data_IF_219835735962
#
_entry.id   IF_219835735962
#
_cell.length_a   1.000
_cell.length_b   1.000
_cell.length_c   1.000
_cell.angle_alpha   90.00
_cell.angle_beta   90.00
_cell.angle_gamma   90.00
#
_symmetry.space_group_name_H-M   'P 1'
#
loop_
_entity.id
_entity.type
_entity.pdbx_description
1 polymer ?
#
# COMPACT_ATOMS: atom_id res chain seq x y z
N UNK A 1 17.01 2.44 14.82
CA UNK A 1 15.37 2.67 14.88
C UNK A 1 14.73 1.11 15.08
N UNK A 2 14.45 0.41 16.16
CA UNK A 2 13.86 -0.56 16.29
C UNK A 2 12.28 -0.22 16.38
N UNK A 3 11.64 -0.44 14.62
CA UNK A 3 10.19 -0.12 14.88
C UNK A 3 9.39 -1.58 15.68
N UNK A 4 8.66 -1.09 16.39
CA UNK A 4 7.80 -2.59 16.86
C UNK A 4 7.27 -3.52 15.89
N UNK A 5 7.82 -4.79 15.27
CA UNK A 5 7.07 -6.05 14.12
C UNK A 5 5.37 -5.41 14.29
N UNK A 6 4.94 -4.95 12.94
CA UNK A 6 3.64 -4.64 12.67
C UNK A 6 2.96 -6.45 11.78
N UNK A 7 2.26 -6.27 12.02
CA UNK A 7 1.32 -8.16 11.44
C UNK A 7 1.45 -6.82 10.08
N UNK A 8 0.85 -6.15 9.93
CA UNK A 8 0.54 -6.01 8.20
C UNK A 8 1.44 -4.97 7.50
N UNK A 9 1.01 -5.34 6.68
CA UNK A 9 2.33 -3.94 5.58
C UNK A 9 1.83 -3.67 4.33
N UNK A 10 1.49 -2.53 4.03
CA UNK A 10 0.92 -2.14 2.87
C UNK A 10 1.66 -0.96 2.08
N UNK A 11 0.97 -1.64 0.89
CA UNK A 11 2.35 -0.51 -0.39
C UNK A 11 1.19 0.19 -0.88
N UNK A 12 1.60 1.48 -1.30
CA UNK A 12 0.95 2.68 -2.72
C UNK A 12 1.91 3.29 -3.21
N UNK A 13 2.45 2.49 -4.26
CA UNK A 13 3.88 3.10 -5.23
C UNK A 13 3.87 3.72 -6.40
N UNK A 14 2.57 4.37 -6.42
CA UNK A 14 2.19 4.76 -7.95
C UNK A 14 1.44 5.73 -7.67
N UNK A 15 1.24 7.11 -8.45
CA UNK A 15 0.10 8.04 -9.03
C UNK A 15 -1.24 7.51 -9.01
N UNK A 16 -0.99 6.74 -9.48
CA UNK A 16 -2.51 5.72 -9.65
C UNK A 16 -3.36 4.93 -8.11
N UNK A 17 -1.90 4.52 -7.15
CA UNK A 17 -2.50 3.89 -5.97
C UNK A 17 -3.20 4.93 -5.01
N UNK A 18 -4.70 4.98 -5.56
CA UNK A 18 -5.05 5.79 -4.38
C UNK A 18 -6.12 5.16 -3.96
N UNK A 19 -6.66 4.01 -3.44
CA UNK A 19 -6.89 3.30 -2.29
C UNK A 19 -6.65 2.98 -1.41
N UNK A 20 -7.08 2.95 -0.22
CA UNK A 20 -6.32 2.83 1.56
C UNK A 20 -5.79 1.37 1.61
N UNK A 21 -6.11 0.68 0.58
CA UNK A 21 -5.11 -0.89 0.20
C UNK A 21 -5.75 -1.38 -1.17
N UNK A 22 -4.90 -1.75 -1.81
CA UNK A 22 -4.77 -2.39 -2.98
C UNK A 22 -4.68 -3.31 -3.19
N UNK A 23 -4.82 -3.89 -4.25
CA UNK A 23 -5.49 -5.19 -4.37
C UNK A 23 -4.31 -6.32 -4.18
N UNK A 24 -3.52 -5.97 -4.94
CA UNK A 24 -1.87 -6.81 -4.35
C UNK A 24 -0.86 -6.27 -3.84
N UNK A 25 -1.12 -5.38 -2.84
CA UNK A 25 0.46 -4.70 -2.93
C UNK A 25 0.11 -4.89 -0.71
N UNK A 26 -0.25 -5.52 0.13
CA UNK A 26 -0.38 -5.88 1.17
C UNK A 26 -0.05 -6.95 1.65
N UNK A 27 -0.11 -7.45 2.97
CA UNK A 27 0.63 -8.60 3.37
C UNK A 27 0.03 -8.37 4.94
N UNK A 28 0.11 -9.83 5.72
CA UNK A 28 -0.42 -9.34 7.01
C UNK A 28 -0.18 -11.25 8.18
N UNK A 29 -0.50 -11.25 8.96
CA UNK A 29 -0.06 -12.60 9.92
C UNK A 29 -1.33 -12.82 10.22
N UNK A 30 -1.31 -14.20 10.00
CA UNK A 30 -2.96 -15.20 10.25
C UNK A 30 -3.24 -15.25 11.70
N UNK A 31 -1.93 -15.00 12.24
CA UNK A 31 -2.03 -15.24 13.98
C UNK A 31 -2.08 -14.18 14.90
N UNK A 32 -1.81 -12.98 14.71
CA UNK A 32 -2.11 -11.74 15.48
C UNK A 32 -3.17 -11.87 16.23
N UNK A 33 -4.83 -12.09 15.59
CA UNK A 33 -5.99 -11.95 15.98
C UNK A 33 -6.50 -13.49 14.94
N UNK A 34 -6.57 -14.40 15.21
CA UNK A 34 -6.94 -15.28 14.26
C UNK A 34 -8.40 -15.33 14.21
N UNK A 35 -9.19 -15.18 14.84
CA UNK A 35 -10.50 -14.56 15.04
C UNK A 35 -11.13 -13.52 13.80
N UNK A 36 -10.56 -12.47 14.32
CA UNK A 36 -11.04 -11.48 13.97
C UNK A 36 -10.16 -11.50 12.02
N UNK A 37 -9.14 -12.12 12.30
CA UNK A 37 -8.38 -11.95 10.73
C UNK A 37 -9.56 -12.98 9.67
N UNK A 38 -9.47 -14.41 10.22
CA UNK A 38 -10.97 -15.09 9.58
C UNK A 38 -12.31 -14.31 9.50
N UNK A 39 -12.85 -13.85 10.24
CA UNK A 39 -14.01 -12.66 9.98
C UNK A 39 -13.83 -11.69 8.88
N UNK A 40 -12.70 -11.01 8.33
CA UNK A 40 -12.34 -10.52 7.87
C UNK A 40 -11.95 -10.67 6.37
N UNK A 41 -11.29 -12.31 6.59
CA UNK A 41 -11.07 -13.36 5.39
C UNK A 41 -12.16 -13.24 4.67
N UNK A 42 -13.46 -14.13 5.29
CA UNK A 42 -14.76 -14.29 4.91
C UNK A 42 -15.82 -13.37 4.42
N UNK A 43 -15.45 -12.21 5.15
CA UNK A 43 -16.08 -10.63 4.48
C UNK A 43 -15.15 -10.48 3.02
N UNK A 44 -13.99 -10.44 2.90
CA UNK A 44 -13.39 -10.60 1.70
C UNK A 44 -14.19 -11.39 0.77
N UNK A 45 -14.28 -12.46 1.31
CA UNK A 45 -14.47 -13.62 0.03
C UNK A 45 -15.93 -13.53 -0.32
N UNK A 46 -17.06 -13.06 0.43
CA UNK A 46 -18.43 -12.92 -0.27
C UNK A 46 -18.54 -11.08 -0.42
N UNK A 47 -17.63 -10.71 -0.81
CA UNK A 47 -17.62 -8.79 -1.06
C UNK A 47 -17.84 -9.40 -2.93
N UNK A 48 -18.60 -8.07 -3.91
CA UNK A 48 -18.89 -8.34 -4.72
C UNK A 48 -17.81 -8.39 -5.93
N UNK A 49 -17.48 -9.17 -6.48
CA UNK A 49 -16.36 -10.02 -7.42
C UNK A 49 -16.91 -8.85 -8.77
N UNK A 50 -16.55 -7.57 -8.48
CA UNK A 50 -16.56 -7.01 -10.03
C UNK A 50 -15.00 -5.64 -10.01
N UNK A 51 -14.81 -4.99 -10.78
CA UNK A 51 -13.50 -4.54 -11.19
C UNK A 51 -13.35 -3.56 -10.33
N UNK A 52 -12.56 -3.37 -9.11
CA UNK A 52 -11.83 -2.70 -8.46
C UNK A 52 -12.90 -2.76 -7.00
N UNK A 53 -13.84 -4.29 -6.59
CA UNK A 53 -14.55 -4.49 -5.87
C UNK A 53 -13.59 -4.81 -4.81
N UNK A 54 -12.35 -5.20 -5.14
CA UNK A 54 -11.73 -5.88 -4.25
C UNK A 54 -11.07 -5.16 -3.09
N UNK A 55 -10.63 -4.02 -3.85
CA UNK A 55 -9.95 -2.42 -3.37
C UNK A 55 -10.99 -1.45 -2.07
N UNK A 56 -12.36 -2.07 -2.93
CA UNK A 56 -13.55 -1.10 -2.09
C UNK A 56 -13.37 -2.20 -0.85
N UNK A 57 -13.28 -3.87 -0.82
CA UNK A 57 -13.84 -4.61 0.32
C UNK A 57 -12.87 -4.60 1.25
N UNK A 58 -11.73 -4.27 0.65
CA UNK A 58 -10.17 -4.58 1.27
C UNK A 58 -9.92 -2.99 2.43
N UNK A 59 -10.50 -1.93 1.73
CA UNK A 59 -10.61 -0.56 1.88
C UNK A 59 -11.78 -0.54 3.17
N UNK A 60 -12.85 -0.96 3.04
CA UNK A 60 -13.86 -1.40 4.13
C UNK A 60 -13.62 -2.11 5.06
N UNK A 61 -13.29 -3.45 4.91
CA UNK A 61 -12.98 -4.51 6.38
C UNK A 61 -11.63 -4.70 6.79
N UNK A 62 -10.56 -4.51 5.81
CA UNK A 62 -9.04 -4.49 6.77
C UNK A 62 -8.49 -3.16 7.07
N UNK A 63 -8.88 -2.15 6.66
CA UNK A 63 -8.03 -1.19 6.44
C UNK A 63 -8.23 -0.75 8.00
N UNK A 64 -9.40 -0.44 7.92
CA UNK A 64 -9.69 0.00 9.39
C UNK A 64 -9.16 -0.28 10.60
N UNK A 65 -9.02 -1.58 10.39
CA UNK A 65 -9.04 -2.59 11.76
C UNK A 65 -7.62 -3.05 12.03
N UNK A 66 -6.40 -3.02 10.76
CA UNK A 66 -5.03 -3.27 10.13
C UNK A 66 -4.14 -1.71 10.50
N UNK A 67 -5.14 -0.81 10.68
CA UNK A 67 -3.96 0.87 11.04
C UNK A 67 -3.87 0.76 12.39
N UNK A 68 -3.92 0.47 13.45
CA UNK A 68 -3.17 -0.06 14.81
C UNK A 68 -1.82 -0.99 14.77
N UNK A 69 -1.94 -1.64 13.69
CA UNK A 69 -0.90 -3.14 13.85
C UNK A 69 -0.09 -3.04 12.27
N UNK A 70 -0.02 -1.87 11.37
CA UNK A 70 0.31 -1.97 10.17
C UNK A 70 1.49 -0.81 9.65
N UNK A 71 2.80 -1.28 9.24
CA UNK A 71 3.80 -0.47 7.91
C UNK A 71 2.93 -0.25 6.80
N UNK A 72 2.88 1.44 6.40
CA UNK A 72 1.92 1.17 5.42
C UNK A 72 3.21 2.36 4.77
N UNK A 73 3.68 1.74 3.36
CA UNK A 73 4.74 2.51 2.75
C UNK A 73 3.71 3.42 1.92
N UNK A 74 3.79 4.80 1.24
CA UNK A 74 2.95 5.63 0.66
C UNK A 74 4.11 6.16 -0.35
N UNK A 75 3.73 6.64 -1.63
CA UNK A 75 4.89 7.49 -2.39
C UNK A 75 4.33 8.82 -2.69
N UNK A 76 2.97 8.60 -3.11
CA UNK A 76 2.14 9.88 -3.77
C UNK A 76 0.84 10.50 -2.49
N UNK A 77 0.48 9.53 -1.07
CA UNK A 77 -0.59 10.45 -0.70
C UNK A 77 -0.49 10.45 0.71
N UNK A 78 0.81 10.89 1.12
CA UNK A 78 1.43 10.47 2.67
C UNK A 78 0.28 11.41 3.50
N UNK A 79 0.11 12.52 3.28
CA UNK A 79 -1.13 13.44 3.71
C UNK A 79 -1.87 12.91 3.64
N UNK A 80 -2.84 12.37 3.25
CA UNK A 80 -3.91 11.15 3.63
C UNK A 80 -3.54 10.12 4.39
N UNK A 81 -2.75 9.62 4.46
CA UNK A 81 -2.26 8.30 4.91
C UNK A 81 -1.21 9.14 6.40
N UNK A 82 -2.05 9.35 6.81
CA UNK A 82 -0.35 10.67 7.85
C UNK A 82 0.45 9.89 8.67
N UNK A 83 0.34 8.81 9.35
CA UNK A 83 1.05 7.96 9.84
C UNK A 83 1.74 6.56 8.93
N UNK A 84 1.34 7.04 7.86
CA UNK A 84 2.32 6.64 6.42
C UNK A 84 3.99 6.63 6.65
N UNK A 85 4.71 6.01 5.84
CA UNK A 85 6.09 6.10 5.65
C UNK A 85 6.20 6.27 4.39
N UNK A 86 7.36 6.93 3.87
CA UNK A 86 8.12 7.15 2.52
C UNK A 86 8.66 5.85 2.29
N UNK A 87 8.61 5.63 0.67
CA UNK A 87 9.15 4.07 0.58
C UNK A 87 10.90 4.11 0.71
N UNK A 88 11.34 3.17 1.50
CA UNK A 88 13.20 2.64 1.57
C UNK A 88 13.93 2.94 0.65
N UNK A 89 13.39 3.21 -0.74
CA UNK A 89 14.30 2.53 -1.92
C UNK A 89 13.62 4.16 -3.17
N UNK A 90 14.84 4.08 -4.11
CA UNK A 90 14.71 4.44 -5.03
C UNK A 90 13.97 3.91 -5.82
N UNK A 91 13.55 4.60 -6.88
CA UNK A 91 12.73 4.23 -7.98
C UNK A 91 13.39 4.06 -9.27
N UNK A 92 13.89 3.37 -9.85
CA UNK A 92 15.18 3.77 -10.81
C UNK A 92 14.10 2.76 -12.16
N UNK A 93 14.53 3.55 -13.78
CA UNK A 93 13.83 3.55 -14.64
C UNK A 93 12.02 3.43 -14.63
N UNK A 94 11.57 4.14 -13.61
CA UNK A 94 10.13 4.04 -13.35
C UNK A 94 9.57 2.74 -12.86
N UNK A 95 10.27 1.78 -12.45
CA UNK A 95 9.43 0.66 -12.31
C UNK A 95 8.98 0.83 -10.39
N UNK A 96 8.00 0.19 -10.43
CA UNK A 96 7.11 -0.04 -9.13
C UNK A 96 6.71 -0.83 -8.29
N UNK A 97 6.30 -0.97 -7.30
CA UNK A 97 5.69 -2.03 -6.65
C UNK A 97 4.32 -2.44 -7.23
N UNK A 98 3.93 -3.40 -7.62
CA UNK A 98 2.50 -3.68 -8.08
C UNK A 98 2.53 -2.91 -9.73
N UNK A 99 3.63 -2.81 -10.63
CA UNK A 99 3.75 -2.50 -11.76
C UNK A 99 3.30 -3.42 -12.59
N UNK A 100 2.25 -3.43 -13.57
CA UNK A 100 1.43 -4.20 -14.46
C UNK A 100 2.22 -4.58 -15.43
N UNK A 101 3.64 -3.97 -15.25
CA UNK A 101 4.45 -4.22 -17.13
C UNK A 101 4.56 -5.14 -17.68
N UNK A 102 4.63 -6.48 -17.50
CA UNK A 102 4.16 -7.62 -18.05
C UNK A 102 2.86 -7.75 -19.29
N UNK A 103 1.81 -6.93 -18.62
CA UNK A 103 0.53 -6.96 -19.50
C UNK A 103 0.47 -5.65 -19.78
N UNK A 104 1.12 -4.50 -19.96
CA UNK A 104 1.34 -3.04 -20.03
C UNK A 104 2.39 -2.76 -19.95
N UNK A 105 3.10 -3.11 -20.93
CA UNK A 105 4.63 -2.46 -21.18
C UNK A 105 5.25 -1.15 -20.65
N UNK A 106 4.00 0.23 -20.85
CA UNK A 106 3.86 1.63 -20.58
C UNK A 106 3.78 1.92 -19.10
N UNK A 107 3.40 0.86 -18.66
CA UNK A 107 3.50 0.60 -16.79
C UNK A 107 4.58 1.45 -16.01
N UNK A 108 5.02 2.69 -16.17
CA UNK A 108 5.80 2.94 -15.73
C UNK A 108 5.56 4.41 -14.58
N UNK A 109 5.92 4.86 -13.90
CA UNK A 109 6.15 5.73 -12.91
C UNK A 109 6.65 6.91 -13.90
N UNK A 110 5.63 8.21 -14.53
CA UNK A 110 5.54 9.39 -14.72
C UNK A 110 5.91 10.22 -14.15
N UNK A 111 5.33 10.78 -13.04
CA UNK A 111 5.33 12.08 -12.27
C UNK A 111 5.88 11.70 -11.07
N UNK A 112 6.48 13.23 -10.78
CA UNK A 112 7.50 13.16 -9.80
C UNK A 112 6.80 13.13 -8.24
N UNK A 113 6.92 11.68 -7.53
CA UNK A 113 6.50 12.10 -6.07
C UNK A 113 6.86 13.25 -5.60
N UNK A 114 5.36 13.34 -4.42
CA UNK A 114 5.28 15.04 -3.66
C UNK A 114 6.25 15.07 -2.54
N UNK A 115 7.05 16.07 -2.32
CA UNK A 115 8.32 16.67 -1.50
C UNK A 115 8.07 16.22 -0.42
N UNK A 116 6.81 16.16 0.49
CA UNK A 116 6.29 15.70 1.76
C UNK A 116 6.60 14.41 2.09
N UNK A 117 6.18 13.59 0.81
CA UNK A 117 6.29 12.16 0.67
C UNK A 117 7.36 11.43 0.20
N UNK A 118 8.65 11.93 -0.03
CA UNK A 118 9.85 11.76 -0.15
C UNK A 118 10.74 11.56 1.39
N UNK A 119 11.42 10.51 1.07
CA UNK A 119 12.12 10.02 2.49
C UNK A 119 12.95 11.51 2.91
N UNK A 120 13.17 11.48 4.13
CA UNK A 120 13.68 12.43 5.13
C UNK A 120 14.95 13.25 4.56
N UNK A 121 16.36 12.09 4.51
CA UNK A 121 17.42 12.27 4.01
C UNK A 121 17.64 11.77 2.67
N UNK A 122 16.50 11.74 1.84
CA UNK A 122 16.61 11.21 0.39
C UNK A 122 15.44 12.14 -0.50
N UNK A 123 15.56 13.41 -0.03
CA UNK A 123 14.56 14.27 -0.72
C UNK A 123 14.44 14.91 -2.42
N UNK A 124 16.12 14.23 -2.66
CA UNK A 124 16.53 14.31 -4.56
C UNK A 124 16.04 12.91 -5.04
N UNK A 125 15.38 11.80 -4.45
CA UNK A 125 14.42 10.98 -4.97
C UNK A 125 13.49 11.47 -5.45
N UNK A 126 13.27 12.15 -6.80
CA UNK A 126 12.17 12.58 -7.66
C UNK A 126 10.76 11.63 -7.88
N UNK A 127 11.65 10.50 -8.19
CA UNK A 127 10.61 8.98 -8.43
C UNK A 127 11.31 8.15 -7.04
N UNK A 128 9.84 8.15 -6.19
CA UNK A 128 9.69 7.41 -5.34
C UNK A 128 8.23 6.31 -5.26
#
# INVERSE_FOLDING_TARGET
MNFPVQCYHFMSDHNGHRKAVMGGMWGGCNSWQPNKTREIRTNLYLSKKNYGGDQKALSKNLYHWAKTNMTYHVAYYCQRFKDSLPFPTRRVNGTFVGSTKYRHPHSFIRRVCPWECRPKFHKDWILC
#
